data_IF_619590120789
#
_entry.id   IF_619590120789
#
_cell.length_a   1.000
_cell.length_b   1.000
_cell.length_c   1.000
_cell.angle_alpha   90.00
_cell.angle_beta   90.00
_cell.angle_gamma   90.00
#
_symmetry.space_group_name_H-M   'P 1'
#
loop_
_entity.id
_entity.type
_entity.pdbx_description
1 polymer ?
#
# COMPACT_ATOMS: atom_id res chain seq x y z
N UNK A 1 -15.18 9.26 16.57
CA UNK A 1 -15.13 7.94 17.29
C UNK A 1 -14.31 7.33 15.17
N UNK A 2 -12.67 7.02 16.38
CA UNK A 2 -12.06 6.55 15.37
C UNK A 2 -12.35 5.59 14.31
N UNK A 3 -12.35 5.29 13.18
CA UNK A 3 -12.69 4.88 11.67
C UNK A 3 -11.78 4.01 11.17
N UNK A 4 -10.15 4.03 11.43
CA UNK A 4 -9.15 3.89 10.32
C UNK A 4 -9.11 2.63 10.09
N UNK A 5 -9.02 1.77 11.37
CA UNK A 5 -9.04 0.01 11.27
C UNK A 5 -10.17 -0.09 10.74
N UNK A 6 -11.62 0.23 10.59
CA UNK A 6 -12.80 -0.22 9.75
C UNK A 6 -12.72 0.09 7.93
N UNK A 7 -11.94 1.36 8.21
CA UNK A 7 -11.74 1.27 6.81
C UNK A 7 -10.15 0.59 6.24
N UNK A 8 -9.23 0.21 6.88
CA UNK A 8 -8.09 -0.37 6.60
C UNK A 8 -8.80 -2.06 6.29
N UNK A 9 -9.85 -2.81 6.69
CA UNK A 9 -10.67 -3.72 6.94
C UNK A 9 -11.37 -4.20 5.66
N UNK A 10 -11.62 -2.81 4.72
CA UNK A 10 -12.13 -2.51 3.49
C UNK A 10 -11.40 -3.10 2.38
N UNK A 11 -9.67 -3.12 2.60
CA UNK A 11 -8.62 -3.45 1.44
C UNK A 11 -9.05 -4.50 1.38
N UNK A 12 -9.53 -5.79 2.02
CA UNK A 12 -10.41 -6.79 1.02
C UNK A 12 -11.40 -7.30 0.40
N UNK A 13 -12.16 -6.08 -0.38
CA UNK A 13 -12.80 -6.04 -0.92
C UNK A 13 -12.28 -5.26 -2.33
N UNK A 14 -11.19 -4.84 -2.21
CA UNK A 14 -10.86 -4.20 -3.43
C UNK A 14 -9.89 -5.29 -4.16
N UNK A 15 -10.38 -5.67 -5.36
CA UNK A 15 -9.52 -6.65 -6.30
C UNK A 15 -8.53 -6.05 -7.22
N UNK A 16 -7.62 -6.65 -7.10
CA UNK A 16 -6.54 -6.54 -8.15
C UNK A 16 -6.91 -7.28 -9.35
N UNK A 17 -6.23 -6.39 -10.47
CA UNK A 17 -6.16 -6.91 -12.20
C UNK A 17 -7.45 -6.94 -12.53
N UNK A 18 -8.54 -5.42 -12.52
CA UNK A 18 -9.77 -5.67 -12.52
C UNK A 18 -9.81 -5.26 -14.33
N UNK A 19 -8.44 -5.29 -14.99
CA UNK A 19 -8.80 -5.31 -16.93
C UNK A 19 -8.22 -6.84 -17.20
N UNK A 20 -8.64 -7.73 -16.41
CA UNK A 20 -7.90 -9.19 -16.95
C UNK A 20 -9.29 -10.05 -16.43
N UNK A 21 -8.85 -11.03 -17.40
CA UNK A 21 -9.99 -12.47 -16.35
C UNK A 21 -8.73 -13.08 -15.64
N UNK A 22 -9.01 -13.16 -14.09
CA UNK A 22 -8.34 -13.70 -13.44
C UNK A 22 -8.96 -15.53 -13.16
N UNK A 23 -7.94 -16.60 -13.04
CA UNK A 23 -8.28 -17.92 -12.70
C UNK A 23 -8.70 -17.88 -11.18
N UNK A 24 -7.64 -17.06 -10.47
CA UNK A 24 -7.55 -16.64 -8.56
C UNK A 24 -7.82 -15.27 -8.25
N UNK A 25 -9.10 -14.68 -7.95
CA UNK A 25 -8.74 -13.44 -7.60
C UNK A 25 -8.12 -12.95 -6.46
N UNK A 26 -7.34 -11.96 -6.77
CA UNK A 26 -6.44 -11.28 -5.49
C UNK A 26 -7.57 -10.15 -5.18
N UNK A 27 -6.95 -9.48 -3.59
CA UNK A 27 -7.40 -8.55 -3.33
C UNK A 27 -6.04 -7.60 -2.53
N UNK A 28 -6.82 -6.34 -2.29
CA UNK A 28 -5.33 -5.78 -1.80
C UNK A 28 -4.51 -5.71 -0.42
N UNK A 29 -5.69 -7.03 0.08
CA UNK A 29 -4.86 -7.41 1.65
C UNK A 29 -3.88 -8.61 1.54
N UNK A 30 -4.14 -9.74 0.33
CA UNK A 30 -3.66 -10.77 -0.13
C UNK A 30 -2.08 -10.29 -0.60
N UNK A 31 -2.26 -9.34 -1.32
CA UNK A 31 -1.45 -8.50 -2.04
C UNK A 31 -0.28 -7.68 -1.06
N UNK A 32 -0.73 -6.98 -0.10
CA UNK A 32 0.34 -6.79 0.36
C UNK A 32 0.67 -7.32 1.56
N UNK A 33 0.18 -8.49 2.13
CA UNK A 33 0.86 -9.65 3.10
C UNK A 33 2.24 -9.89 2.48
N UNK A 34 2.10 -10.68 1.00
CA UNK A 34 2.97 -11.26 0.45
C UNK A 34 4.08 -10.52 0.11
N UNK A 35 3.55 -8.82 -0.18
CA UNK A 35 4.67 -7.91 -0.45
C UNK A 35 5.29 -8.06 0.66
N UNK A 36 4.87 -7.46 2.07
CA UNK A 36 5.97 -7.73 3.33
C UNK A 36 6.40 -8.44 3.30
N UNK A 37 6.22 -9.67 3.23
CA UNK A 37 7.26 -11.44 3.27
C UNK A 37 8.48 -10.53 2.61
N UNK A 38 8.01 -10.44 1.08
CA UNK A 38 8.97 -10.29 0.14
C UNK A 38 9.82 -8.99 0.20
N UNK A 39 9.50 -8.09 1.15
CA UNK A 39 9.92 -6.74 1.47
C UNK A 39 10.81 -7.19 3.01
N UNK A 40 10.48 -8.16 3.88
CA UNK A 40 11.18 -8.26 4.64
C UNK A 40 12.20 -9.13 4.57
N UNK A 41 11.63 -10.36 3.40
CA UNK A 41 13.05 -11.53 2.77
C UNK A 41 14.05 -10.35 2.00
N UNK A 42 13.80 -9.56 1.32
CA UNK A 42 14.90 -8.41 0.57
C UNK A 42 16.06 -8.65 1.47
N UNK A 43 15.09 -7.24 2.28
CA UNK A 43 16.04 -6.96 3.34
C UNK A 43 16.72 -7.68 4.46
N UNK A 44 16.53 -8.77 4.64
CA UNK A 44 17.13 -9.96 5.30
C UNK A 44 17.62 -10.38 4.44
N UNK A 45 18.24 -10.24 3.25
CA UNK A 45 19.06 -11.06 2.01
C UNK A 45 20.35 -9.69 1.98
N UNK A 46 19.57 -8.88 1.62
CA UNK A 46 21.03 -7.76 1.14
C UNK A 46 21.89 -7.79 2.95
N UNK A 47 21.39 -8.00 3.76
CA UNK A 47 22.03 -7.62 5.09
C UNK A 47 23.04 -8.80 5.08
N UNK A 48 22.63 -10.25 5.32
CA UNK A 48 23.51 -11.17 5.00
C UNK A 48 24.20 -11.60 4.11
N UNK A 49 24.01 -11.22 2.90
CA UNK A 49 24.53 -11.66 1.38
C UNK A 49 25.27 -10.60 1.12
N UNK A 50 25.09 -9.60 1.42
CA UNK A 50 25.03 -8.51 0.35
C UNK A 50 25.76 -7.04 0.98
N UNK A 51 26.20 -7.22 2.66
CA UNK A 51 26.53 -5.84 3.10
C UNK A 51 26.01 -4.92 3.85
N UNK A 52 24.41 -5.23 3.24
CA UNK A 52 23.96 -3.88 3.59
C UNK A 52 23.43 -3.74 5.20
N UNK A 53 22.59 -2.99 5.38
CA UNK A 53 21.85 -2.46 6.56
C UNK A 53 20.57 -1.71 6.92
N UNK A 54 20.17 -2.55 6.30
CA UNK A 54 18.25 -2.54 5.78
C UNK A 54 17.62 -2.99 7.44
N UNK A 55 16.81 -1.63 7.74
CA UNK A 55 15.64 -2.40 8.75
C UNK A 55 14.95 -3.39 8.11
N UNK A 56 14.80 -4.61 8.70
CA UNK A 56 13.47 -5.75 7.99
C UNK A 56 12.56 -5.81 8.58
N UNK A 57 12.07 -5.18 9.53
CA UNK A 57 10.79 -4.75 10.20
C UNK A 57 9.86 -3.82 9.63
N UNK A 58 11.05 -2.47 9.69
CA UNK A 58 10.76 -1.53 8.99
C UNK A 58 10.08 -1.60 7.39
N UNK A 59 10.98 -2.34 6.64
CA UNK A 59 10.48 -2.74 5.68
C UNK A 59 8.90 -3.45 5.22
N UNK A 60 8.97 -4.52 6.35
CA UNK A 60 7.82 -5.34 6.19
C UNK A 60 6.27 -4.63 6.61
N UNK A 61 7.04 -3.60 7.81
CA UNK A 61 5.64 -2.60 7.77
C UNK A 61 5.17 -1.15 6.92
N UNK A 62 6.44 -0.93 6.48
CA UNK A 62 5.77 -0.01 5.06
C UNK A 62 5.10 -0.90 3.75
N UNK A 63 5.79 -1.78 3.45
CA UNK A 63 5.00 -2.36 2.60
C UNK A 63 3.79 -2.92 3.03
N UNK A 64 3.10 -3.23 4.23
CA UNK A 64 1.80 -3.80 4.85
C UNK A 64 0.93 -2.63 4.58
N UNK A 65 1.77 -1.44 4.71
CA UNK A 65 0.27 -0.64 4.32
C UNK A 65 0.55 0.20 3.04
N UNK A 66 1.91 -0.06 1.88
CA UNK A 66 2.01 1.00 1.10
C UNK A 66 0.65 1.18 0.23
N UNK A 67 0.15 0.47 -0.20
CA UNK A 67 -1.23 0.11 -0.92
C UNK A 67 -2.55 0.43 0.42
N UNK A 68 -2.61 0.90 1.07
CA UNK A 68 -3.75 1.10 1.99
C UNK A 68 -4.72 2.54 1.35
N UNK A 69 -4.29 3.79 0.50
CA UNK A 69 -4.46 4.63 0.05
C UNK A 69 -5.73 4.27 -0.95
N UNK A 70 -5.44 3.00 -1.63
CA UNK A 70 -6.08 2.22 -2.87
C UNK A 70 -7.99 2.24 -2.23
N UNK A 71 -7.90 2.11 -1.12
CA UNK A 71 -9.14 1.61 -0.72
C UNK A 71 -10.51 2.87 -0.98
N UNK A 72 -9.75 4.06 -1.22
CA UNK A 72 -10.64 5.43 -1.83
C UNK A 72 -9.97 5.53 -3.29
N UNK A 73 -8.77 5.02 -3.65
CA UNK A 73 -8.71 5.74 -5.49
C UNK A 73 -9.39 4.63 -6.04
N UNK A 74 -9.52 2.85 -5.19
CA UNK A 74 -9.30 1.55 -5.82
C UNK A 74 -8.50 0.88 -6.37
N UNK A 75 -8.10 -0.24 -7.09
CA UNK A 75 -6.72 -0.67 -8.01
C UNK A 75 -6.66 -0.06 -9.04
N UNK A 76 -5.48 1.14 -9.42
CA UNK A 76 -4.97 1.33 -10.52
C UNK A 76 -4.06 0.56 -11.46
N UNK A 77 -4.61 0.12 -12.47
CA UNK A 77 -3.80 -0.81 -13.23
C UNK A 77 -2.63 0.18 -14.04
N UNK A 78 -1.31 -0.62 -13.59
CA UNK A 78 0.16 0.34 -14.14
C UNK A 78 0.17 0.87 -15.50
N UNK A 79 -0.34 0.04 -16.35
CA UNK A 79 -0.71 1.39 -18.01
C UNK A 79 -1.14 2.32 -17.78
N UNK A 80 -2.38 2.46 -16.82
CA UNK A 80 -3.11 3.64 -16.61
C UNK A 80 -2.32 4.30 -15.77
N UNK A 81 -1.49 4.11 -14.65
CA UNK A 81 -1.00 4.84 -13.35
C UNK A 81 0.07 5.76 -14.40
N UNK A 82 0.77 4.91 -15.32
CA UNK A 82 2.13 5.34 -15.77
C UNK A 82 1.77 5.99 -17.14
N UNK A 83 0.90 5.87 -18.23
CA UNK A 83 0.48 6.78 -19.40
C UNK A 83 1.00 7.24 -19.49
N UNK A 84 1.20 8.91 -18.69
CA UNK A 84 1.68 9.61 -19.29
C UNK A 84 1.94 10.78 -18.10
N UNK A 85 2.97 11.48 -18.01
CA UNK A 85 3.29 12.25 -16.83
C UNK A 85 2.15 13.04 -16.18
N UNK A 86 1.83 13.21 -17.06
CA UNK A 86 0.03 14.64 -16.58
C UNK A 86 -0.57 13.44 -15.33
N UNK A 87 -1.00 12.41 -16.23
CA UNK A 87 -1.61 11.51 -15.30
C UNK A 87 -1.47 10.62 -13.82
N UNK A 88 0.00 10.81 -14.26
CA UNK A 88 0.67 10.17 -13.21
C UNK A 88 0.62 11.18 -12.04
N UNK A 89 0.82 12.53 -12.29
CA UNK A 89 0.88 13.63 -11.50
C UNK A 89 -0.48 13.70 -10.69
N UNK A 90 -1.22 13.69 -11.82
CA UNK A 90 -3.02 14.12 -11.38
C UNK A 90 -3.07 13.07 -10.16
N UNK A 91 -3.12 11.67 -10.59
CA UNK A 91 -2.92 10.60 -9.52
C UNK A 91 -2.05 10.48 -8.24
N UNK A 92 -0.88 10.89 -8.28
CA UNK A 92 -0.36 11.89 -7.05
C UNK A 92 -1.21 12.23 -5.97
N UNK A 93 -1.64 13.40 -6.72
CA UNK A 93 -2.67 14.46 -5.70
C UNK A 93 -3.79 13.53 -5.99
N UNK A 94 -4.12 12.80 -5.98
CA UNK A 94 -5.62 11.86 -5.57
C UNK A 94 -5.17 10.66 -4.79
N UNK A 95 -3.82 10.44 -4.50
CA UNK A 95 -3.31 9.31 -3.45
C UNK A 95 -2.88 10.58 -2.29
N UNK A 96 -2.34 11.27 -2.39
CA UNK A 96 -1.94 12.54 -1.09
C UNK A 96 -3.38 12.92 -0.31
N UNK A 97 -4.25 13.25 -1.19
CA UNK A 97 -5.98 13.01 -0.48
C UNK A 97 -6.09 11.91 0.06
N UNK A 98 -6.44 10.99 -0.67
CA UNK A 98 -6.66 9.72 0.19
C UNK A 98 -5.82 9.27 1.13
N UNK A 99 -4.41 9.26 1.64
CA UNK A 99 -3.67 9.44 2.94
C UNK A 99 -3.92 10.24 3.63
N UNK A 100 -4.19 11.86 3.37
CA UNK A 100 -4.38 12.77 4.69
C UNK A 100 -6.08 12.42 4.91
N UNK A 101 -7.25 12.27 4.35
CA UNK A 101 -8.47 11.13 4.62
C UNK A 101 -8.02 10.05 5.63
N UNK A 102 -7.38 9.20 5.09
CA UNK A 102 -7.19 7.98 6.12
C UNK A 102 -6.69 8.55 7.39
N UNK A 103 -5.20 8.78 7.45
CA UNK A 103 -4.24 9.66 8.80
C UNK A 103 -5.25 10.12 9.73
N UNK A 104 -6.18 11.11 9.27
CA UNK A 104 -7.53 11.72 10.03
C UNK A 104 -8.30 11.18 10.63
N UNK A 105 -8.51 10.17 10.02
CA UNK A 105 -9.46 8.45 10.74
C UNK A 105 -8.67 8.06 12.26
N UNK A 106 -7.60 8.85 12.80
CA UNK A 106 -6.41 8.44 13.87
C UNK A 106 -6.76 9.07 14.58
N UNK A 107 -6.66 9.11 15.98
CA UNK A 107 -6.20 9.90 17.11
C UNK A 107 -5.09 10.92 16.44
N UNK A 108 -4.95 12.28 16.87
CA UNK A 108 -3.82 13.23 16.56
C UNK A 108 -2.68 12.77 16.99
N UNK A 109 -3.04 12.04 18.18
CA UNK A 109 -0.97 11.54 19.03
C UNK A 109 -1.14 10.61 18.18
N UNK A 110 -1.95 9.64 17.58
CA UNK A 110 -0.87 8.11 16.59
C UNK A 110 -0.63 8.75 15.07
N UNK A 111 -1.24 9.96 14.71
CA UNK A 111 -0.68 10.41 13.13
C UNK A 111 0.46 9.89 12.96
N UNK A 112 1.38 10.66 13.80
CA UNK A 112 3.16 10.75 13.02
C UNK A 112 3.29 9.11 13.23
N UNK A 113 3.03 7.85 13.69
CA UNK A 113 3.58 6.89 13.54
C UNK A 113 3.00 6.19 12.40
N UNK A 114 2.21 6.73 11.63
CA UNK A 114 1.22 5.84 10.47
C UNK A 114 1.55 7.07 9.00
N UNK A 115 2.45 7.90 9.69
CA UNK A 115 2.66 9.05 8.33
C UNK A 115 3.82 8.17 7.05
#
# INVERSE_FOLDING_TARGET
MYHFFAMLSRMKNVNRWGLMRNTRRENLCEHSFETAVIAHALAVLRNTRFGGHADAQRAAVLALFHDATEIVTGDMPTPVKYFNPEIRSAYRGVEAVARSRLLNLLPADLRPVYR
#
